data_IF_304391871327
#
_entry.id   IF_304391871327
#
_cell.length_a   1.000
_cell.length_b   1.000
_cell.length_c   1.000
_cell.angle_alpha   90.00
_cell.angle_beta   90.00
_cell.angle_gamma   90.00
#
_symmetry.space_group_name_H-M   'P 1'
#
loop_
_entity.id
_entity.type
_entity.pdbx_description
1 polymer ?
#
# COMPACT_ATOMS: atom_id res chain seq x y z
N UNK A 1 18.19 -5.50 2.44
CA UNK A 1 16.45 -5.27 2.89
C UNK A 1 16.60 -4.03 3.32
N UNK A 2 15.24 -3.10 2.32
CA UNK A 2 14.71 -1.32 2.46
C UNK A 2 15.00 -1.14 3.84
N UNK A 3 15.62 -0.13 4.62
CA UNK A 3 14.88 0.18 5.87
C UNK A 3 14.06 0.94 6.09
N UNK A 4 12.94 2.03 6.83
CA UNK A 4 12.66 2.88 6.66
C UNK A 4 12.53 3.59 7.95
N UNK A 5 13.47 4.40 7.97
CA UNK A 5 13.67 5.05 9.42
C UNK A 5 12.67 6.72 9.29
N UNK A 6 11.58 6.34 10.54
CA UNK A 6 10.85 7.66 11.07
C UNK A 6 11.49 8.42 11.86
N UNK A 7 11.54 9.30 12.37
CA UNK A 7 11.75 10.83 13.05
C UNK A 7 10.51 11.04 13.96
N UNK A 8 10.49 10.62 15.07
CA UNK A 8 9.09 10.35 16.15
C UNK A 8 9.25 11.63 17.01
N UNK A 9 8.60 12.62 17.23
CA UNK A 9 8.32 13.65 18.08
C UNK A 9 8.08 12.86 19.35
N UNK A 10 9.03 13.43 20.55
CA UNK A 10 9.24 12.72 22.24
C UNK A 10 7.55 12.47 22.55
N UNK A 11 6.36 13.45 22.14
CA UNK A 11 5.20 13.95 22.57
C UNK A 11 4.35 12.97 22.27
N UNK A 12 5.31 12.38 21.41
CA UNK A 12 3.55 11.06 20.70
C UNK A 12 3.59 9.94 21.23
N UNK A 13 2.74 9.15 21.52
CA UNK A 13 2.66 8.03 21.87
C UNK A 13 3.37 7.11 21.18
N UNK A 14 5.07 6.47 21.09
CA UNK A 14 5.50 4.94 20.00
C UNK A 14 4.47 4.10 20.43
N UNK A 15 3.86 3.45 21.42
CA UNK A 15 3.21 2.01 21.13
C UNK A 15 1.90 2.37 19.80
N UNK A 16 0.96 2.88 19.85
CA UNK A 16 0.05 3.25 19.35
C UNK A 16 0.70 3.77 18.26
N UNK A 17 1.42 4.59 17.93
CA UNK A 17 2.09 4.67 16.69
C UNK A 17 2.60 3.43 15.87
N UNK A 18 3.19 2.46 16.64
CA UNK A 18 3.64 1.54 16.42
C UNK A 18 2.47 -0.32 15.76
N UNK A 19 1.31 0.49 16.99
CA UNK A 19 0.24 -0.20 16.23
C UNK A 19 0.00 -0.06 14.61
N UNK A 20 -0.44 1.33 14.56
CA UNK A 20 -1.06 1.66 13.63
C UNK A 20 0.10 1.69 11.87
N UNK A 21 1.44 1.53 12.01
CA UNK A 21 2.73 1.04 11.50
C UNK A 21 1.90 -0.41 11.32
N UNK A 22 1.81 -1.16 11.76
CA UNK A 22 1.50 -2.68 11.89
C UNK A 22 0.32 -2.78 10.78
N UNK A 23 -0.28 -2.28 11.30
CA UNK A 23 -1.73 -2.20 10.77
C UNK A 23 -1.52 -2.01 9.00
N UNK A 24 -1.02 -0.53 8.78
CA UNK A 24 -1.18 0.06 7.44
C UNK A 24 0.10 -1.42 6.68
N UNK A 25 1.40 -1.28 7.40
CA UNK A 25 2.18 -2.59 6.78
C UNK A 25 1.36 -4.04 5.87
N UNK A 26 0.73 -4.57 7.51
CA UNK A 26 -0.15 -5.63 6.85
C UNK A 26 -1.20 -5.29 5.65
N UNK A 27 -2.37 -4.28 5.62
CA UNK A 27 -2.91 -3.50 4.68
C UNK A 27 -2.24 -3.38 3.67
N UNK A 28 -1.11 -3.16 3.49
CA UNK A 28 -0.20 -2.70 1.47
C UNK A 28 0.37 -3.98 1.68
N UNK A 29 0.59 -5.31 2.23
CA UNK A 29 0.95 -6.40 2.22
C UNK A 29 -0.23 -7.47 1.75
N UNK A 30 -1.13 -6.96 2.31
CA UNK A 30 -2.66 -7.45 1.54
C UNK A 30 -2.58 -7.04 0.59
N UNK A 31 -3.12 -5.84 0.00
CA UNK A 31 -3.58 -5.06 -1.35
C UNK A 31 -2.15 -5.76 -2.35
N UNK A 32 -0.64 -5.84 -1.98
CA UNK A 32 -0.06 -6.73 -2.99
C UNK A 32 0.13 -8.13 -3.12
N UNK A 33 -0.21 -8.58 -2.26
CA UNK A 33 -0.70 -9.84 -2.59
C UNK A 33 -1.97 -10.07 -3.44
N UNK A 34 -2.93 -9.29 -3.18
CA UNK A 34 -4.31 -9.48 -3.60
C UNK A 34 -3.98 -9.11 -5.43
N UNK A 35 -3.13 -8.13 -5.77
CA UNK A 35 -2.61 -7.43 -6.73
C UNK A 35 -1.56 -9.27 -7.52
N UNK A 36 -0.80 -9.26 -7.20
CA UNK A 36 -0.24 -10.97 -7.57
C UNK A 36 -0.96 -12.01 -8.13
N UNK A 37 -1.89 -12.14 -6.70
CA UNK A 37 -2.80 -13.34 -7.14
C UNK A 37 -3.74 -12.51 -8.21
N UNK A 38 -3.81 -11.59 -8.62
CA UNK A 38 -4.73 -11.29 -9.73
C UNK A 38 -3.83 -11.14 -11.26
N UNK A 39 -3.10 -11.08 -10.82
CA UNK A 39 -2.36 -10.98 -12.05
C UNK A 39 -1.67 -12.47 -12.35
N UNK A 40 -1.47 -13.44 -11.68
CA UNK A 40 -1.18 -14.77 -11.92
C UNK A 40 -2.54 -15.47 -12.10
N UNK A 41 -3.70 -15.10 -12.04
CA UNK A 41 -4.93 -15.65 -12.27
C UNK A 41 -6.06 -15.44 -13.68
N UNK A 42 -5.40 -13.90 -14.30
CA UNK A 42 -5.67 -13.54 -15.37
C UNK A 42 -4.62 -13.55 -16.50
N UNK A 43 -3.25 -14.08 -16.38
CA UNK A 43 -2.15 -14.51 -17.28
C UNK A 43 -2.01 -13.31 -17.94
N UNK A 44 -2.14 -12.68 -17.20
CA UNK A 44 -1.49 -11.28 -17.49
C UNK A 44 -0.51 -10.95 -18.28
N UNK A 45 -0.18 -10.41 -19.52
CA UNK A 45 1.15 -10.15 -19.84
C UNK A 45 1.66 -9.10 -19.16
N UNK A 46 3.35 -8.51 -19.63
CA UNK A 46 3.79 -7.55 -19.03
C UNK A 46 3.12 -6.37 -19.46
N UNK A 47 2.49 -6.00 -20.36
CA UNK A 47 1.57 -4.93 -21.02
C UNK A 47 0.45 -4.27 -20.27
N UNK A 48 -0.32 -5.84 -19.56
CA UNK A 48 -1.36 -5.66 -18.92
C UNK A 48 -0.86 -5.41 -17.64
N UNK A 49 0.08 -5.93 -17.41
CA UNK A 49 0.69 -5.76 -15.54
C UNK A 49 0.67 -4.32 -15.51
N UNK A 50 1.48 -3.06 -16.54
CA UNK A 50 1.22 -2.01 -15.90
C UNK A 50 -0.13 -1.39 -16.21
N UNK A 51 -0.67 -1.88 -17.28
CA UNK A 51 -2.12 -0.88 -17.39
C UNK A 51 -3.25 -1.39 -15.83
N UNK A 52 -2.40 -2.62 -15.35
CA UNK A 52 -2.89 -2.62 -13.85
C UNK A 52 -2.80 -1.62 -12.74
N UNK A 53 -1.50 -1.76 -12.70
CA UNK A 53 -0.93 -0.79 -12.05
C UNK A 53 -1.07 0.73 -12.03
N UNK A 54 -1.17 1.11 -13.26
CA UNK A 54 -1.60 2.06 -13.72
C UNK A 54 -2.96 2.75 -12.82
N UNK A 55 -3.83 1.79 -13.38
CA UNK A 55 -5.27 1.91 -12.85
C UNK A 55 -5.66 1.62 -11.13
N UNK A 56 -4.46 0.62 -10.90
CA UNK A 56 -4.90 0.81 -9.28
C UNK A 56 -4.36 2.39 -8.76
N UNK A 57 -3.25 3.00 -9.37
CA UNK A 57 -2.59 4.37 -8.40
C UNK A 57 -3.44 5.39 -8.59
N UNK A 58 -4.09 5.05 -10.10
CA UNK A 58 -5.49 5.80 -10.14
C UNK A 58 -6.51 6.15 -9.37
N UNK A 59 -7.07 4.88 -8.99
CA UNK A 59 -8.00 4.28 -7.82
C UNK A 59 -7.89 4.84 -6.92
N UNK A 60 -6.36 4.65 -6.16
CA UNK A 60 -5.83 4.73 -4.97
C UNK A 60 -5.73 6.35 -4.59
N UNK A 61 -5.55 6.89 -5.80
CA UNK A 61 -5.35 8.82 -5.72
C UNK A 61 -6.81 8.78 -5.78
N UNK A 62 -7.60 8.73 -6.50
CA UNK A 62 -9.54 8.86 -6.19
C UNK A 62 -9.95 8.80 -5.14
N UNK A 63 -9.08 7.66 -4.66
CA UNK A 63 -10.33 7.12 -3.13
C UNK A 63 -9.25 7.93 -1.61
N UNK A 64 -8.55 8.47 -2.21
CA UNK A 64 -7.16 9.42 -1.24
C UNK A 64 -7.75 10.80 -0.35
N UNK A 65 -8.87 11.30 -2.10
CA UNK A 65 -9.45 12.15 -2.58
C UNK A 65 -10.60 12.37 -1.13
N UNK A 66 -11.20 11.27 -1.20
CA UNK A 66 -12.23 11.48 -0.35
C UNK A 66 -12.10 11.32 1.31
N UNK A 67 -10.67 10.67 1.85
CA UNK A 67 -10.04 11.10 2.82
C UNK A 67 -9.27 12.45 3.61
N UNK A 68 -9.24 13.44 2.26
CA UNK A 68 -8.85 14.70 2.15
C UNK A 68 -6.76 14.23 2.37
N UNK A 69 -6.64 13.24 1.84
CA UNK A 69 -5.09 12.88 1.70
C UNK A 69 -4.47 13.46 0.18
#
# INVERSE_FOLDING_TARGET
MAEIVLNVPDELPLPSLIARLKDLIAEEHLKWMLFIKSVDVLALNETDMQAFEEMRDVAWMEKKKEFGL
#
